data_IF_266109559621
#
_entry.id   IF_266109559621
#
_cell.length_a   1.000
_cell.length_b   1.000
_cell.length_c   1.000
_cell.angle_alpha   90.00
_cell.angle_beta   90.00
_cell.angle_gamma   90.00
#
_symmetry.space_group_name_H-M   'P 1'
#
loop_
_entity.id
_entity.type
_entity.pdbx_description
1 polymer ?
#
# COMPACT_ATOMS: atom_id res chain seq x y z
N UNK A 1 8.58 -4.35 33.95
CA UNK A 1 7.74 -3.30 33.25
C UNK A 1 8.82 -2.82 31.71
N UNK A 2 8.29 -3.08 30.57
CA UNK A 2 9.59 -2.95 29.57
C UNK A 2 9.85 -1.67 29.24
N UNK A 3 10.87 -1.12 28.98
CA UNK A 3 11.27 0.16 28.75
C UNK A 3 10.48 0.99 27.17
N UNK A 4 9.80 2.01 27.92
CA UNK A 4 9.00 3.08 26.67
C UNK A 4 9.81 2.79 25.37
N UNK A 5 9.30 2.23 24.29
CA UNK A 5 9.98 2.04 22.92
C UNK A 5 9.90 3.18 22.37
N UNK A 6 11.36 3.63 22.26
CA UNK A 6 11.49 5.21 21.10
C UNK A 6 10.91 5.18 20.25
N UNK A 7 9.84 5.33 19.57
CA UNK A 7 9.81 5.33 18.12
C UNK A 7 10.10 6.49 17.21
N UNK A 8 11.03 5.56 16.56
CA UNK A 8 12.24 6.16 15.45
C UNK A 8 11.18 7.26 14.62
N UNK A 9 11.64 8.27 14.40
CA UNK A 9 11.25 9.18 13.64
C UNK A 9 11.32 8.52 12.70
N UNK A 10 9.99 8.52 11.45
CA UNK A 10 9.86 8.27 10.19
C UNK A 10 10.61 9.03 9.13
N UNK A 11 11.37 8.77 8.38
CA UNK A 11 12.56 9.68 7.21
C UNK A 11 11.24 9.45 5.98
N UNK A 12 11.31 10.57 5.55
CA UNK A 12 10.15 10.65 4.01
C UNK A 12 11.40 10.91 3.70
N UNK A 13 11.03 10.89 2.07
CA UNK A 13 11.20 11.34 0.74
C UNK A 13 10.19 12.29 0.17
N UNK A 14 10.85 13.03 -1.04
CA UNK A 14 10.30 13.99 -2.00
C UNK A 14 9.21 13.24 -2.39
N UNK A 15 8.07 13.04 -2.65
CA UNK A 15 6.83 12.29 -3.39
C UNK A 15 7.10 12.73 -4.89
N UNK A 16 7.88 12.04 -6.11
CA UNK A 16 7.64 11.92 -7.29
C UNK A 16 6.33 12.38 -8.48
N UNK A 17 6.72 13.63 -8.89
CA UNK A 17 5.30 14.53 -9.15
C UNK A 17 4.49 13.51 -10.29
N UNK A 18 4.94 12.11 -10.76
CA UNK A 18 3.67 11.77 -11.71
C UNK A 18 3.61 10.46 -10.58
N UNK A 19 3.99 10.12 -9.33
CA UNK A 19 3.02 9.88 -8.51
C UNK A 19 1.95 10.76 -7.80
N UNK A 20 2.38 12.03 -7.22
CA UNK A 20 1.56 12.51 -7.22
C UNK A 20 0.37 13.20 -8.12
N UNK A 21 0.04 13.06 -9.10
CA UNK A 21 -0.85 13.69 -10.52
C UNK A 21 -1.76 12.06 -10.11
N UNK A 22 -0.72 11.03 -10.12
CA UNK A 22 -1.90 9.74 -10.10
C UNK A 22 -2.83 9.70 -8.38
N UNK A 23 -1.86 9.95 -7.37
CA UNK A 23 -2.93 9.92 -5.85
C UNK A 23 -3.88 11.59 -6.15
N UNK A 24 -3.84 12.41 -6.67
CA UNK A 24 -4.74 13.45 -7.37
C UNK A 24 -5.31 13.34 -8.27
N UNK A 25 -5.30 12.10 -9.25
CA UNK A 25 -6.45 11.46 -9.89
C UNK A 25 -7.46 11.06 -8.85
N UNK A 26 -6.98 9.96 -8.28
CA UNK A 26 -7.81 8.88 -7.65
C UNK A 26 -8.79 9.56 -6.64
N UNK A 27 -7.86 10.84 -6.15
CA UNK A 27 -8.76 11.84 -5.03
C UNK A 27 -10.02 12.89 -5.83
N UNK A 28 -9.43 13.09 -7.04
CA UNK A 28 -10.60 13.58 -7.90
C UNK A 28 -11.83 12.50 -8.08
N UNK A 29 -11.70 11.42 -8.49
CA UNK A 29 -12.42 10.17 -9.33
C UNK A 29 -13.26 9.94 -7.56
N UNK A 30 -12.64 10.13 -6.21
CA UNK A 30 -13.37 9.90 -5.14
C UNK A 30 -14.51 11.35 -5.08
N UNK A 31 -13.97 12.37 -5.16
CA UNK A 31 -14.80 13.52 -5.09
C UNK A 31 -16.17 13.19 -6.11
N UNK A 32 -15.64 13.15 -7.31
CA UNK A 32 -16.58 12.74 -8.08
C UNK A 32 -17.99 11.69 -7.75
N UNK A 33 -17.80 10.72 -6.85
CA UNK A 33 -18.18 9.40 -6.35
C UNK A 33 -18.90 9.97 -5.32
N UNK A 34 -18.51 10.92 -4.35
CA UNK A 34 -19.21 11.36 -3.79
C UNK A 34 -20.36 12.83 -4.00
N UNK A 35 -19.99 13.65 -5.34
CA UNK A 35 -21.20 13.77 -6.12
C UNK A 35 -22.14 13.40 -6.85
N UNK A 36 -21.63 12.11 -6.93
CA UNK A 36 -22.57 11.10 -7.90
C UNK A 36 -22.49 11.30 -9.27
N UNK A 37 -21.17 11.93 -9.45
CA UNK A 37 -20.91 12.29 -11.05
C UNK A 37 -20.65 11.10 -11.37
N UNK A 38 -19.98 9.84 -10.79
CA UNK A 38 -19.64 9.02 -11.24
C UNK A 38 -20.73 7.49 -10.61
N UNK A 39 -21.13 6.43 -11.33
CA UNK A 39 -21.59 5.17 -10.38
C UNK A 39 -20.16 4.65 -9.59
N UNK A 40 -21.27 3.64 -8.79
CA UNK A 40 -20.60 2.89 -8.30
C UNK A 40 -19.27 1.64 -9.30
N UNK A 41 -20.34 1.42 -10.28
CA UNK A 41 -20.03 0.59 -11.52
C UNK A 41 -18.78 0.82 -12.04
N UNK A 42 -18.36 2.33 -12.23
CA UNK A 42 -17.68 2.84 -12.73
C UNK A 42 -16.26 2.76 -12.14
N UNK A 43 -17.02 3.53 -11.24
CA UNK A 43 -15.63 3.37 -9.66
C UNK A 43 -15.40 2.45 -9.36
N UNK A 44 -15.78 0.96 -9.08
CA UNK A 44 -14.86 0.20 -9.00
C UNK A 44 -13.74 -0.27 -9.91
N UNK A 45 -13.97 -0.72 -11.01
CA UNK A 45 -12.88 -0.84 -11.80
C UNK A 45 -11.32 0.03 -11.81
N UNK A 46 -11.95 1.74 -11.89
CA UNK A 46 -10.97 2.20 -11.34
C UNK A 46 -10.01 2.54 -10.19
N UNK A 47 -10.96 2.10 -9.18
CA UNK A 47 -9.80 2.10 -7.58
C UNK A 47 -9.43 0.72 -7.40
N UNK A 48 -9.57 -0.74 -8.27
CA UNK A 48 -9.10 -1.29 -8.27
C UNK A 48 -7.18 -1.80 -9.25
N UNK A 49 -7.34 -0.23 -9.72
CA UNK A 49 -6.06 -0.29 -9.68
C UNK A 49 -4.87 0.39 -9.29
N UNK A 50 -5.42 0.98 -8.45
CA UNK A 50 -4.64 1.64 -7.09
C UNK A 50 -4.45 0.78 -6.03
N UNK A 51 -4.89 -0.54 -6.31
CA UNK A 51 -4.82 -1.45 -4.99
C UNK A 51 -5.81 -1.30 -4.09
N UNK A 52 -7.01 -0.59 -4.39
CA UNK A 52 -8.34 -0.37 -3.28
C UNK A 52 -9.54 -1.39 -3.61
N UNK A 53 -9.72 -2.18 -2.27
CA UNK A 53 -10.77 -2.95 -2.41
C UNK A 53 -12.26 -2.45 -2.17
N UNK A 54 -13.07 -2.00 -2.31
CA UNK A 54 -14.68 -2.38 -1.33
C UNK A 54 -14.77 -3.58 -0.72
N UNK A 55 -15.06 -3.38 0.44
CA UNK A 55 -15.67 -4.63 1.38
C UNK A 55 -17.35 -4.40 1.38
N UNK A 56 -17.49 -5.53 1.87
CA UNK A 56 -19.06 -5.85 2.02
C UNK A 56 -19.79 -4.56 3.00
N UNK A 57 -18.92 -4.22 3.91
CA UNK A 57 -19.15 -2.55 5.48
C UNK A 57 -19.38 -1.89 4.15
N UNK A 58 -20.00 -0.88 4.12
CA UNK A 58 -20.51 0.69 3.25
C UNK A 58 -19.32 1.49 3.73
N UNK A 59 -18.95 2.72 2.56
CA UNK A 59 -18.11 3.73 3.28
C UNK A 59 -16.56 3.37 3.28
N UNK A 60 -16.14 2.26 3.72
CA UNK A 60 -14.60 1.33 3.87
C UNK A 60 -14.06 0.72 2.93
N UNK A 61 -12.99 0.76 2.83
CA UNK A 61 -11.75 -0.14 1.16
C UNK A 61 -11.00 -0.92 2.49
N UNK A 62 -10.51 -1.92 1.66
CA UNK A 62 -8.84 -2.45 1.92
C UNK A 62 -7.80 -1.65 0.97
N UNK A 63 -6.90 -1.41 1.55
CA UNK A 63 -5.95 -1.20 0.63
C UNK A 63 -4.66 -2.26 1.17
N UNK A 64 -4.23 -2.32 -0.33
CA UNK A 64 -3.43 -3.09 -0.51
C UNK A 64 -1.96 -2.79 -0.99
N UNK A 65 -0.72 -2.71 0.03
CA UNK A 65 0.54 -1.92 -0.25
C UNK A 65 1.08 -3.41 -0.65
N UNK A 66 1.70 -2.85 -2.24
CA UNK A 66 2.64 -3.89 -3.14
C UNK A 66 4.09 -3.43 -2.57
N UNK A 67 4.51 -4.94 -2.27
CA UNK A 67 6.21 -5.18 -1.20
C UNK A 67 6.75 -6.03 -2.55
N UNK A 68 7.41 -5.75 -3.42
CA UNK A 68 8.42 -6.42 -4.28
C UNK A 68 9.28 -7.47 -3.69
N UNK A 69 9.08 -8.81 -4.13
CA UNK A 69 9.92 -9.56 -3.09
C UNK A 69 9.42 -9.98 -1.70
N UNK A 70 8.50 -9.12 -1.02
CA UNK A 70 8.23 -9.19 0.45
C UNK A 70 9.12 -8.05 1.27
N UNK A 71 10.09 -7.57 0.55
CA UNK A 71 11.31 -6.65 1.06
C UNK A 71 10.48 -5.64 1.66
N UNK A 72 10.67 -4.70 3.21
CA UNK A 72 10.87 -3.65 3.48
C UNK A 72 11.94 -3.81 4.22
N UNK A 73 12.23 -1.75 4.25
CA UNK A 73 12.81 -1.22 5.27
C UNK A 73 11.91 -1.35 6.92
N UNK A 74 13.08 -0.93 7.56
CA UNK A 74 12.62 -0.92 8.93
C UNK A 74 11.32 0.50 9.21
N UNK A 75 12.13 1.72 8.19
CA UNK A 75 11.54 2.93 8.06
C UNK A 75 9.71 3.23 7.44
N UNK A 76 9.91 1.83 6.58
CA UNK A 76 8.67 1.47 5.97
C UNK A 76 7.81 0.58 6.94
N UNK A 77 8.31 0.02 7.44
CA UNK A 77 7.28 -0.54 8.45
C UNK A 77 6.61 0.34 9.59
N UNK A 78 7.69 0.65 9.80
CA UNK A 78 7.08 1.94 10.56
C UNK A 78 6.03 3.32 9.90
N UNK A 79 6.33 3.32 9.14
CA UNK A 79 5.11 3.80 8.62
C UNK A 79 3.63 3.46 7.88
N UNK A 80 3.81 1.97 8.09
CA UNK A 80 2.84 0.80 7.42
C UNK A 80 1.90 0.98 9.22
N UNK A 81 2.75 0.93 10.19
CA UNK A 81 2.13 0.68 11.25
C UNK A 81 1.54 1.85 11.60
N UNK A 82 1.97 2.87 11.37
CA UNK A 82 1.47 4.16 11.99
C UNK A 82 0.22 4.53 10.86
N UNK A 83 0.09 4.02 9.95
CA UNK A 83 -1.17 4.26 8.81
C UNK A 83 -1.84 3.08 9.17
N UNK A 84 -1.88 1.73 9.72
CA UNK A 84 -2.76 1.24 10.79
C UNK A 84 -3.46 1.56 11.56
N UNK A 85 -2.60 1.98 12.88
CA UNK A 85 -2.88 2.74 13.98
C UNK A 85 -4.08 4.23 13.20
N UNK A 86 -3.61 5.15 12.41
CA UNK A 86 -4.66 6.02 12.42
C UNK A 86 -5.50 6.38 11.28
N UNK A 87 -5.77 5.35 10.25
CA UNK A 87 -6.62 5.08 9.56
C UNK A 87 -7.44 3.93 9.42
N UNK A 88 -6.78 2.84 9.90
CA UNK A 88 -7.44 1.71 10.22
C UNK A 88 -7.67 0.84 11.70
N UNK A 89 -7.63 -0.22 11.50
CA UNK A 89 -8.08 -1.13 12.96
C UNK A 89 -6.52 -1.41 13.49
N UNK A 90 -5.39 -0.76 13.51
CA UNK A 90 -4.20 -1.27 13.83
C UNK A 90 -3.89 -2.54 13.68
N UNK A 91 -4.38 -3.01 12.61
CA UNK A 91 -4.07 -4.30 11.90
C UNK A 91 -3.96 -4.67 10.51
N UNK A 92 -2.59 -4.65 10.47
CA UNK A 92 -1.81 -5.28 8.99
C UNK A 92 -1.74 -6.55 9.24
N UNK A 93 -2.20 -7.17 7.91
CA UNK A 93 -2.64 -8.38 7.08
C UNK A 93 -1.54 -8.61 6.18
N UNK A 94 -0.52 -9.93 6.75
CA UNK A 94 0.44 -10.05 5.84
C UNK A 94 -0.09 -11.17 4.59
N UNK A 95 -0.22 -11.08 3.72
CA UNK A 95 -0.70 -11.72 2.42
C UNK A 95 0.43 -13.12 2.22
N UNK A 96 -0.29 -13.69 1.17
CA UNK A 96 0.47 -15.13 1.08
C UNK A 96 1.35 -14.86 -0.58
N UNK A 97 1.26 -13.44 -0.74
CA UNK A 97 1.87 -12.73 -2.08
C UNK A 97 2.85 -12.11 -1.15
N UNK A 98 3.19 -11.90 -0.24
CA UNK A 98 4.43 -10.97 0.78
C UNK A 98 3.63 -9.45 0.70
N UNK A 99 2.65 -9.31 0.27
CA UNK A 99 2.38 -8.17 0.58
C UNK A 99 1.83 -7.54 1.47
N UNK A 100 1.56 -6.27 2.29
CA UNK A 100 0.32 -6.19 3.36
C UNK A 100 -0.98 -5.46 2.57
N UNK A 101 -2.19 -5.79 3.70
CA UNK A 101 -3.16 -4.96 3.89
C UNK A 101 -3.95 -4.57 4.61
N UNK A 102 -4.59 -3.48 4.62
CA UNK A 102 -4.87 -2.29 5.72
C UNK A 102 -6.26 -2.60 5.72
N UNK A 103 -7.59 -3.14 6.58
CA UNK A 103 -8.81 -3.12 6.43
C UNK A 103 -9.49 -2.00 6.87
N UNK A 104 -10.83 -1.19 6.55
CA UNK A 104 -11.59 -0.20 7.14
C UNK A 104 -11.36 0.66 6.86
N UNK A 105 -10.34 1.23 5.80
CA UNK A 105 -10.12 2.97 5.61
C UNK A 105 -11.54 3.27 5.25
N UNK A 106 -11.44 4.14 5.58
CA UNK A 106 -12.36 4.98 5.16
C UNK A 106 -12.25 5.54 3.47
N UNK A 107 -12.83 5.90 2.49
CA UNK A 107 -12.64 6.50 1.14
C UNK A 107 -12.09 7.17 0.97
N UNK A 108 -12.49 8.52 1.47
CA UNK A 108 -11.80 9.49 1.82
C UNK A 108 -10.33 10.00 2.34
N UNK A 109 -9.85 9.12 2.96
CA UNK A 109 -8.83 9.27 3.35
C UNK A 109 -7.83 8.65 2.80
N UNK A 110 -8.09 7.53 2.09
CA UNK A 110 -7.36 6.58 1.05
C UNK A 110 -6.42 7.20 0.43
N UNK A 111 -6.84 8.58 -0.02
CA UNK A 111 -5.56 9.54 -1.05
C UNK A 111 -4.18 9.97 -0.10
N UNK A 112 -4.56 10.28 1.35
CA UNK A 112 -4.05 10.83 1.98
C UNK A 112 -2.69 9.28 2.75
N UNK A 113 -3.70 8.22 2.93
CA UNK A 113 -3.03 6.73 3.04
C UNK A 113 -1.82 6.45 1.52
N UNK A 114 -2.11 7.02 0.44
CA UNK A 114 -1.20 6.63 -0.47
C UNK A 114 -0.14 7.95 -0.46
N UNK A 115 -0.56 8.90 0.04
CA UNK A 115 0.67 10.43 -0.08
C UNK A 115 1.99 9.74 1.13
N UNK A 116 1.36 9.11 2.35
CA UNK A 116 1.92 8.63 3.15
C UNK A 116 2.99 7.48 3.06
N UNK A 117 2.62 6.56 2.16
CA UNK A 117 2.90 5.77 1.66
C UNK A 117 3.92 5.77 0.63
N UNK A 118 4.21 6.70 -0.15
CA UNK A 118 4.97 7.57 -1.29
C UNK A 118 5.62 7.84 -0.79
N UNK A 119 5.49 8.78 0.88
CA UNK A 119 6.71 9.44 1.60
C UNK A 119 7.79 8.51 1.71
N UNK A 120 7.39 7.14 1.41
CA UNK A 120 8.21 6.19 2.25
C UNK A 120 9.01 5.21 1.28
N UNK A 121 8.80 5.60 -0.30
CA UNK A 121 8.78 4.93 -1.24
C UNK A 121 7.92 3.36 -1.31
N UNK A 122 6.77 3.36 -1.19
CA UNK A 122 5.81 2.54 -1.16
C UNK A 122 4.81 2.65 -2.31
N UNK A 123 4.18 1.68 -2.65
CA UNK A 123 3.10 2.23 -3.53
C UNK A 123 1.81 0.98 -3.16
N UNK A 124 0.92 1.07 -4.10
CA UNK A 124 -0.49 0.35 -3.62
C UNK A 124 -0.90 0.38 -5.39
N UNK A 125 -0.09 0.68 -6.64
CA UNK A 125 -0.50 1.04 -7.69
C UNK A 125 0.22 -0.71 -8.18
N UNK A 126 -1.51 -0.80 -8.97
CA UNK A 126 -1.43 -2.47 -9.93
C UNK A 126 -1.17 -3.83 -8.21
N UNK A 127 -1.62 -3.35 -7.47
CA UNK A 127 -1.57 -4.55 -5.98
C UNK A 127 -2.99 -5.51 -6.88
N UNK A 128 -3.69 -4.79 -7.46
CA UNK A 128 -4.78 -5.73 -8.01
C UNK A 128 -5.26 -4.94 -9.29
N UNK A 129 -6.98 -5.21 -9.45
CA UNK A 129 -7.15 -5.56 -11.43
C UNK A 129 -6.13 -6.37 -12.30
N UNK A 130 -6.65 -5.80 -13.34
CA UNK A 130 -6.38 -6.72 -14.29
C UNK A 130 -4.68 -6.26 -14.79
N UNK A 131 -3.49 -6.53 -13.76
CA UNK A 131 -2.22 -6.38 -14.43
C UNK A 131 -1.29 -7.06 -13.19
N UNK A 132 -0.07 -7.05 -13.44
CA UNK A 132 1.32 -7.98 -13.14
C UNK A 132 1.03 -7.16 -11.42
N UNK A 133 0.36 -8.47 -10.73
CA UNK A 133 0.37 -8.37 -9.05
C UNK A 133 1.75 -8.30 -9.06
N UNK A 134 2.45 -8.12 -7.61
CA UNK A 134 3.27 -8.55 -6.79
C UNK A 134 4.11 -9.62 -7.15
N UNK A 135 5.49 -9.29 -7.27
CA UNK A 135 6.57 -10.50 -8.02
C UNK A 135 6.94 -10.98 -6.21
N UNK A 136 7.18 -12.01 -6.24
CA UNK A 136 7.44 -13.06 -5.28
C UNK A 136 8.41 -13.26 -5.15
N UNK A 137 9.09 -14.01 -4.24
CA UNK A 137 10.54 -14.46 -4.20
C UNK A 137 10.91 -14.63 -2.85
N UNK A 138 11.90 -15.50 -2.98
CA UNK A 138 12.86 -16.09 -1.93
C UNK A 138 12.74 -15.44 -0.45
N UNK A 139 11.92 -15.50 0.82
CA UNK A 139 12.23 -14.22 1.69
C UNK A 139 13.67 -14.31 2.29
N UNK A 140 14.63 -15.13 1.96
CA UNK A 140 16.11 -14.97 2.14
C UNK A 140 16.57 -15.11 1.40
N UNK A 141 16.87 -14.04 0.17
CA UNK A 141 17.25 -14.15 -1.65
C UNK A 141 18.30 -12.93 -1.27
N UNK A 142 19.77 -13.26 -1.71
CA UNK A 142 20.86 -12.65 -1.23
C UNK A 142 21.16 -12.33 -0.02
N UNK A 143 20.93 -13.36 0.86
CA UNK A 143 21.26 -13.75 2.16
C UNK A 143 21.83 -15.37 2.49
N UNK A 144 20.81 -15.76 1.75
CA UNK A 144 20.78 -17.47 2.05
C UNK A 144 22.12 -18.20 1.45
N UNK A 145 22.57 -18.70 2.06
CA UNK A 145 23.81 -19.66 1.77
C UNK A 145 23.68 -20.52 0.92
N UNK A 146 22.37 -21.28 0.93
CA UNK A 146 21.85 -22.19 -0.05
C UNK A 146 21.71 -22.02 -1.57
N UNK A 147 21.39 -20.33 -1.47
CA UNK A 147 20.80 -19.75 -3.12
C UNK A 147 21.99 -20.00 -4.10
N UNK A 148 21.68 -20.50 -4.99
CA UNK A 148 21.89 -20.67 -6.40
C UNK A 148 22.31 -18.86 -6.92
N UNK A 149 21.55 -18.16 -7.12
CA UNK A 149 22.29 -16.81 -6.94
C UNK A 149 20.79 -16.13 -6.44
N UNK A 150 21.25 -14.57 -6.09
CA UNK A 150 20.67 -13.81 -5.97
C UNK A 150 19.33 -13.34 -6.78
N UNK A 151 18.32 -13.42 -6.68
CA UNK A 151 17.19 -13.37 -7.33
C UNK A 151 16.28 -11.50 -6.70
N UNK A 152 16.76 -10.96 -5.66
CA UNK A 152 16.43 -9.73 -5.96
C UNK A 152 16.47 -8.79 -6.30
N UNK A 153 17.52 -8.63 -7.19
CA UNK A 153 17.65 -7.57 -8.52
C UNK A 153 16.01 -7.97 -9.60
N UNK A 154 16.22 -9.29 -9.91
CA UNK A 154 14.82 -9.05 -10.49
C UNK A 154 13.71 -9.18 -10.62
N UNK A 155 13.33 -9.70 -8.70
CA UNK A 155 11.31 -9.32 -8.50
C UNK A 155 11.56 -8.20 -8.11
N UNK A 156 12.31 -6.82 -7.88
CA UNK A 156 12.23 -5.45 -7.85
C UNK A 156 11.97 -4.63 -9.30
N UNK A 157 10.33 -5.00 -9.27
CA UNK A 157 9.47 -4.30 -10.01
C UNK A 157 8.69 -3.15 -9.68
#
# INVERSE_FOLDING_TARGET
MAAPYTIREIHTIPIPATILEEIETFEGEVQRLAAGDVSNDIFKPFRLQYGIYGQRQPGVQMVRIKIPFGGLTANQLRRVAEIADQYTTGVGHVTTRQDIQLHFAMLHDVSTIMRKLAEVDLTTREACANTVRNVTACHLAGVCQGEVFDVTPYAKT
#
